data_IF_470276201200
#
_entry.id   IF_470276201200
#
_cell.length_a   1.000
_cell.length_b   1.000
_cell.length_c   1.000
_cell.angle_alpha   90.00
_cell.angle_beta   90.00
_cell.angle_gamma   90.00
#
_symmetry.space_group_name_H-M   'P 1'
#
loop_
_entity.id
_entity.type
_entity.pdbx_description
1 polymer ?
#
# COMPACT_ATOMS: atom_id res chain seq x y z
N UNK A 1 17.15 -21.08 6.23
CA UNK A 1 16.40 -20.72 6.16
C UNK A 1 15.48 -20.06 7.72
N UNK A 2 15.09 -19.32 8.24
CA UNK A 2 13.96 -19.40 9.54
C UNK A 2 12.73 -19.29 9.04
N UNK A 3 11.31 -19.25 9.64
CA UNK A 3 10.35 -18.59 9.49
C UNK A 3 9.95 -17.97 10.42
N UNK A 4 9.50 -16.50 10.77
CA UNK A 4 9.48 -15.88 12.22
C UNK A 4 7.41 -14.99 11.58
N UNK A 5 6.77 -15.87 13.01
CA UNK A 5 5.31 -15.71 12.99
C UNK A 5 5.19 -14.35 13.04
N UNK A 6 3.94 -13.99 12.76
CA UNK A 6 3.06 -12.70 13.68
C UNK A 6 1.85 -13.36 13.41
N UNK A 7 0.69 -12.95 14.70
CA UNK A 7 -0.31 -13.13 14.12
C UNK A 7 -1.83 -12.48 14.09
N UNK A 8 -0.40 -11.03 14.18
CA UNK A 8 -1.34 -9.72 13.78
C UNK A 8 -2.07 -9.59 12.11
N UNK A 9 -2.91 -9.07 12.22
CA UNK A 9 -3.93 -8.13 11.06
C UNK A 9 -3.22 -7.30 10.94
N UNK A 10 -2.98 -6.12 11.92
CA UNK A 10 -3.22 -5.20 11.40
C UNK A 10 -2.21 -4.35 10.80
N UNK A 11 -2.33 -3.53 9.87
CA UNK A 11 -1.52 -3.33 8.22
C UNK A 11 -0.22 -2.48 9.07
N UNK A 12 -0.08 -1.48 10.26
CA UNK A 12 0.24 -0.32 10.64
C UNK A 12 1.88 -1.54 11.53
N UNK A 13 1.36 -2.29 12.27
CA UNK A 13 2.15 -3.04 13.47
C UNK A 13 2.61 -4.07 11.90
N UNK A 14 2.27 -4.25 11.26
CA UNK A 14 2.81 -5.50 9.67
C UNK A 14 3.80 -4.85 9.58
N UNK A 15 3.86 -3.99 8.64
CA UNK A 15 5.23 -2.81 8.05
C UNK A 15 5.84 -2.45 9.20
N UNK A 16 5.71 -2.62 10.37
CA UNK A 16 6.80 -2.08 11.48
C UNK A 16 7.32 -3.73 11.82
N UNK A 17 6.60 -4.43 12.24
CA UNK A 17 7.03 -5.92 11.95
C UNK A 17 8.38 -6.49 11.07
N UNK A 18 7.75 -6.45 9.42
CA UNK A 18 8.23 -6.38 8.37
C UNK A 18 10.01 -5.70 8.37
N UNK A 19 10.13 -4.69 8.44
CA UNK A 19 10.97 -3.67 9.01
C UNK A 19 11.85 -4.12 10.49
N UNK A 20 11.59 -4.57 11.34
CA UNK A 20 12.02 -4.72 12.62
C UNK A 20 12.80 -6.03 12.38
N UNK A 21 12.43 -6.99 11.46
CA UNK A 21 12.97 -8.05 11.06
C UNK A 21 13.97 -7.99 10.51
N UNK A 22 13.80 -7.23 9.14
CA UNK A 22 14.30 -6.95 8.32
C UNK A 22 16.12 -6.14 8.47
N UNK A 23 15.52 -4.98 9.76
CA UNK A 23 16.86 -4.34 10.82
C UNK A 23 17.31 -5.41 11.57
N UNK A 24 17.20 -6.31 12.06
CA UNK A 24 17.69 -7.18 13.48
C UNK A 24 17.94 -8.28 12.87
N UNK A 25 17.19 -9.41 12.51
CA UNK A 25 17.82 -10.32 11.97
C UNK A 25 18.62 -10.38 10.19
N UNK A 26 20.22 -10.21 11.04
CA UNK A 26 21.22 -10.07 9.89
C UNK A 26 22.06 -11.03 9.90
N UNK A 27 21.67 -12.30 9.90
CA UNK A 27 22.58 -13.60 9.33
C UNK A 27 21.55 -14.88 8.90
N UNK A 28 21.46 -15.32 7.57
CA UNK A 28 20.37 -16.33 7.43
C UNK A 28 19.65 -15.47 6.39
N UNK A 29 18.78 -16.87 5.50
CA UNK A 29 17.29 -16.06 5.20
C UNK A 29 16.56 -16.53 6.13
N UNK A 30 15.24 -15.43 5.80
CA UNK A 30 14.34 -15.18 6.56
C UNK A 30 13.02 -15.46 5.28
N UNK A 31 12.16 -16.36 6.24
CA UNK A 31 10.46 -16.01 5.46
C UNK A 31 9.62 -15.29 6.02
N UNK A 32 8.99 -14.14 6.00
CA UNK A 32 7.43 -14.04 6.86
C UNK A 32 6.37 -14.55 6.00
N UNK A 33 5.28 -15.05 6.22
CA UNK A 33 3.76 -15.15 6.10
C UNK A 33 2.86 -14.28 6.44
N UNK A 34 2.31 -13.19 6.23
CA UNK A 34 1.39 -12.41 6.99
C UNK A 34 0.49 -11.73 6.03
N UNK A 35 -0.53 -11.10 6.44
CA UNK A 35 -1.91 -10.99 6.07
C UNK A 35 -2.57 -9.71 6.91
N UNK A 36 -2.82 -9.03 6.50
CA UNK A 36 -3.61 -7.27 6.92
C UNK A 36 -5.81 -7.64 6.71
N UNK A 37 -5.99 -6.98 7.77
CA UNK A 37 -7.08 -6.20 7.19
C UNK A 37 -7.54 -5.21 6.46
N UNK A 38 -8.32 -4.82 5.96
CA UNK A 38 -8.52 -3.96 5.23
C UNK A 38 -7.64 -2.83 4.44
N UNK A 39 -6.82 -2.69 4.10
CA UNK A 39 -5.58 -1.15 4.23
C UNK A 39 -4.80 -1.37 2.19
N UNK A 40 -5.01 -0.23 2.46
CA UNK A 40 -4.25 0.23 1.11
C UNK A 40 -2.79 0.70 1.14
N UNK A 41 -1.90 0.15 0.79
CA UNK A 41 -0.50 0.25 1.46
C UNK A 41 0.33 0.71 -0.27
N UNK A 42 0.99 1.84 0.16
CA UNK A 42 1.53 3.19 -1.06
C UNK A 42 3.03 2.95 -0.81
N UNK A 43 3.46 2.49 -2.24
CA UNK A 43 4.97 2.48 -2.13
C UNK A 43 5.89 3.86 -1.41
N UNK A 44 6.91 3.63 -0.97
CA UNK A 44 7.73 5.15 -0.30
C UNK A 44 7.85 6.04 -1.13
N UNK A 45 7.73 6.23 -2.34
CA UNK A 45 8.17 7.16 -3.10
C UNK A 45 6.71 7.98 -4.23
N UNK A 46 5.77 6.99 -3.80
CA UNK A 46 4.30 7.42 -4.97
C UNK A 46 3.43 8.52 -3.84
N UNK A 47 2.84 9.00 -4.72
CA UNK A 47 1.67 10.56 -4.37
C UNK A 47 0.71 9.42 -4.19
N UNK A 48 0.54 9.46 -2.79
CA UNK A 48 -0.78 8.82 -2.62
C UNK A 48 -2.29 9.62 -3.27
N UNK A 49 -2.18 10.69 -3.54
CA UNK A 49 -3.51 11.47 -3.97
C UNK A 49 -3.63 10.80 -5.66
N UNK A 50 -2.49 10.46 -5.82
CA UNK A 50 -2.69 10.14 -7.25
C UNK A 50 -3.00 8.37 -7.60
N UNK A 51 -2.73 8.26 -6.27
CA UNK A 51 -2.84 6.20 -6.39
C UNK A 51 -4.11 5.50 -5.90
N UNK A 52 -4.72 6.47 -4.95
CA UNK A 52 -6.24 6.11 -4.66
C UNK A 52 -7.23 7.08 -4.49
N UNK A 53 -8.57 6.69 -4.82
CA UNK A 53 -9.57 7.19 -4.70
C UNK A 53 -10.16 7.54 -3.27
N UNK A 54 -9.96 9.31 -2.88
CA UNK A 54 -9.26 9.34 -1.24
C UNK A 54 -11.03 9.18 -0.32
N UNK A 55 -12.23 9.56 -1.54
CA UNK A 55 -13.56 9.47 -1.28
C UNK A 55 -14.02 7.88 -0.89
N UNK A 56 -13.22 7.21 -1.48
CA UNK A 56 -13.48 5.77 -1.32
C UNK A 56 -12.97 5.23 -0.06
N UNK A 57 -11.88 6.05 0.45
CA UNK A 57 -11.17 5.33 1.46
C UNK A 57 -11.64 6.08 2.83
N UNK A 58 -12.40 6.83 3.09
CA UNK A 58 -12.68 7.78 3.88
C UNK A 58 -14.05 6.89 3.71
N UNK A 59 -15.48 6.71 3.33
CA UNK A 59 -16.55 6.26 3.15
C UNK A 59 -16.48 4.77 3.83
N UNK A 60 -15.38 4.25 3.49
CA UNK A 60 -14.93 2.62 3.82
C UNK A 60 -13.99 2.83 4.78
N UNK A 61 -13.78 3.48 5.56
CA UNK A 61 -12.79 3.47 6.66
C UNK A 61 -11.10 2.95 6.38
N UNK A 62 -11.03 2.88 5.32
CA UNK A 62 -9.88 2.23 4.75
C UNK A 62 -8.01 2.93 4.69
N UNK A 63 -7.52 2.68 6.15
CA UNK A 63 -6.25 3.54 6.26
C UNK A 63 -5.31 3.11 5.15
N UNK A 64 -4.32 4.01 4.99
CA UNK A 64 -3.29 4.00 4.32
C UNK A 64 -2.09 3.92 5.17
N UNK A 65 -1.48 2.94 4.95
CA UNK A 65 0.18 2.73 5.18
C UNK A 65 1.33 2.88 4.23
N UNK A 66 2.16 3.49 4.47
CA UNK A 66 3.19 3.73 3.27
C UNK A 66 4.65 2.98 4.34
N UNK A 67 4.76 1.87 2.93
CA UNK A 67 5.98 0.56 3.48
C UNK A 67 7.33 1.14 3.12
N UNK A 68 8.12 0.69 3.36
CA UNK A 68 9.59 1.19 3.28
C UNK A 68 10.16 0.93 1.64
N UNK A 69 9.65 -0.08 1.42
CA UNK A 69 10.16 -0.24 -0.34
C UNK A 69 9.49 0.40 -1.20
N UNK A 70 9.86 0.79 -2.57
CA UNK A 70 9.79 1.59 -3.46
C UNK A 70 8.63 0.41 -3.91
N UNK A 71 8.39 1.00 -5.53
CA UNK A 71 6.84 0.32 -6.41
C UNK A 71 5.85 0.72 -5.98
N UNK A 72 4.66 0.21 -6.77
CA UNK A 72 2.92 0.48 -6.96
C UNK A 72 2.17 0.46 -6.19
N UNK A 73 1.32 0.90 -5.38
CA UNK A 73 0.11 0.65 -4.47
C UNK A 73 -0.18 -0.30 -5.01
N UNK A 74 -0.83 -0.95 -3.45
CA UNK A 74 -1.52 -2.20 -3.07
C UNK A 74 -2.71 -1.98 -2.23
N UNK A 75 -3.89 -2.97 -2.85
CA UNK A 75 -4.56 -3.34 -1.57
C UNK A 75 -4.51 -4.66 -0.92
N UNK A 76 -4.87 -5.00 0.34
CA UNK A 76 -4.75 -5.77 1.06
C UNK A 76 -6.07 -5.61 1.94
N UNK A 77 -6.58 -7.55 1.91
CA UNK A 77 -7.66 -7.79 2.77
C UNK A 77 -6.95 -9.25 2.96
N UNK A 78 -8.41 -9.87 4.01
CA UNK A 78 -7.49 -11.38 4.61
C UNK A 78 -7.57 -12.24 3.64
N UNK A 79 -7.94 -12.22 2.48
CA UNK A 79 -7.90 -12.79 1.11
C UNK A 79 -6.14 -12.94 0.39
N UNK A 80 -6.04 -11.75 0.65
CA UNK A 80 -4.40 -11.56 0.50
C UNK A 80 -3.10 -12.12 1.03
N UNK A 81 -2.74 -12.95 0.84
CA UNK A 81 -1.48 -13.11 1.54
C UNK A 81 -0.12 -12.61 1.19
N UNK A 82 0.62 -12.17 1.81
CA UNK A 82 2.41 -11.41 2.21
C UNK A 82 2.60 -12.53 2.12
N UNK A 83 4.13 -12.37 1.45
CA UNK A 83 5.12 -12.94 1.91
C UNK A 83 6.24 -12.15 1.22
N UNK A 84 7.24 -12.38 2.63
CA UNK A 84 8.45 -11.41 2.96
C UNK A 84 10.14 -12.73 2.73
N UNK A 85 10.71 -12.28 1.72
CA UNK A 85 12.02 -13.08 1.58
C UNK A 85 13.26 -12.07 1.62
N UNK A 86 13.75 -12.49 3.23
CA UNK A 86 15.09 -11.81 3.10
C UNK A 86 16.56 -12.59 3.24
N UNK A 87 17.65 -11.82 2.59
CA UNK A 87 18.20 -12.59 2.43
C UNK A 87 19.58 -11.69 1.82
N UNK A 88 21.04 -12.34 2.53
CA UNK A 88 22.44 -11.44 2.04
C UNK A 88 22.11 -10.77 0.26
N UNK A 89 22.86 -9.93 0.16
CA UNK A 89 23.02 -8.94 -0.63
C UNK A 89 24.03 -9.78 -1.67
N UNK A 90 23.95 -10.61 -2.74
CA UNK A 90 25.36 -11.43 -3.15
C UNK A 90 25.13 -10.35 -4.55
N UNK A 91 24.90 -9.34 -5.42
CA UNK A 91 24.76 -8.43 -6.26
C UNK A 91 23.72 -7.67 -6.80
N UNK A 92 23.44 -7.33 -7.71
CA UNK A 92 22.75 -6.12 -8.33
C UNK A 92 20.99 -6.57 -8.05
N UNK A 93 20.12 -5.91 -8.27
CA UNK A 93 18.87 -6.20 -7.70
C UNK A 93 18.55 -7.32 -8.54
N UNK A 94 17.53 -8.56 -8.32
CA UNK A 94 17.36 -9.73 -8.90
C UNK A 94 16.04 -10.26 -8.92
N UNK A 95 15.15 -9.54 -9.11
CA UNK A 95 13.89 -10.13 -9.27
C UNK A 95 13.65 -11.61 -9.11
N UNK A 96 14.09 -12.01 -10.26
CA UNK A 96 13.90 -13.65 -10.49
C UNK A 96 14.39 -14.92 -9.49
N UNK A 97 15.39 -14.05 -8.78
CA UNK A 97 16.32 -14.86 -7.96
C UNK A 97 15.08 -15.54 -6.84
N UNK A 98 14.28 -14.52 -6.49
CA UNK A 98 13.41 -14.06 -5.14
C UNK A 98 12.10 -14.06 -6.00
N UNK A 99 11.32 -14.40 -6.90
CA UNK A 99 10.11 -14.88 -7.77
C UNK A 99 10.19 -16.29 -8.24
N UNK A 100 11.39 -17.01 -8.19
CA UNK A 100 11.43 -18.32 -9.03
C UNK A 100 11.12 -19.04 -8.19
N UNK A 101 11.23 -19.18 -6.43
CA UNK A 101 10.80 -19.84 -5.72
C UNK A 101 9.40 -19.43 -5.27
N UNK A 102 8.78 -18.78 -5.49
CA UNK A 102 7.43 -18.44 -5.34
C UNK A 102 6.84 -19.24 -6.15
N UNK A 103 7.06 -19.03 -7.50
CA UNK A 103 6.34 -19.65 -8.83
C UNK A 103 6.47 -21.04 -8.64
N UNK A 104 7.39 -21.48 -8.00
CA UNK A 104 7.53 -23.21 -8.18
C UNK A 104 6.66 -23.21 -7.08
N UNK A 105 6.44 -22.77 -5.98
CA UNK A 105 5.94 -23.22 -4.69
C UNK A 105 4.00 -23.19 -5.15
N UNK A 106 4.05 -22.36 -6.04
CA UNK A 106 2.40 -22.15 -6.38
C UNK A 106 2.19 -22.96 -7.62
N UNK A 107 3.27 -23.70 -8.42
CA UNK A 107 2.81 -24.80 -9.53
C UNK A 107 2.78 -25.72 -8.75
N UNK A 108 3.71 -26.05 -7.97
CA UNK A 108 3.76 -27.54 -6.59
C UNK A 108 2.05 -27.27 -6.55
N UNK A 109 1.52 -26.21 -5.91
CA UNK A 109 0.25 -26.53 -5.25
C UNK A 109 -1.28 -26.13 -6.50
N UNK A 110 -0.52 -26.32 -8.07
CA UNK A 110 -1.26 -26.69 -9.22
C UNK A 110 -1.51 -25.50 -9.77
N UNK A 111 -1.25 -24.18 -8.74
CA UNK A 111 -1.40 -22.69 -10.01
C UNK A 111 -0.33 -22.52 -10.89
N UNK A 112 -1.08 -22.30 -12.37
CA UNK A 112 0.29 -22.16 -13.27
C UNK A 112 0.72 -20.97 -13.46
N UNK A 113 1.08 -20.81 -12.42
CA UNK A 113 1.94 -19.56 -11.86
C UNK A 113 3.13 -19.67 -12.88
N UNK A 114 3.29 -18.33 -13.43
CA UNK A 114 4.46 -17.74 -14.70
C UNK A 114 4.95 -15.88 -13.96
N UNK A 115 6.17 -15.84 -14.34
CA UNK A 115 6.57 -14.43 -14.40
C UNK A 115 5.79 -13.80 -15.28
N UNK A 116 5.36 -12.84 -15.56
CA UNK A 116 4.95 -11.48 -16.54
C UNK A 116 5.86 -10.32 -16.73
N UNK A 117 5.67 -9.93 -15.70
CA UNK A 117 6.73 -8.01 -15.46
C UNK A 117 8.39 -8.75 -14.64
N UNK A 118 8.74 -7.66 -14.98
CA UNK A 118 9.82 -7.88 -13.78
C UNK A 118 9.80 -8.12 -12.98
N UNK A 119 8.58 -7.40 -11.88
CA UNK A 119 8.10 -7.66 -10.43
C UNK A 119 6.67 -8.19 -10.09
N UNK A 120 6.38 -9.15 -11.13
CA UNK A 120 4.70 -9.36 -11.15
C UNK A 120 4.69 -11.20 -11.44
N UNK A 121 3.78 -11.75 -10.73
CA UNK A 121 3.79 -13.06 -11.04
C UNK A 121 2.19 -13.16 -11.76
N UNK A 122 1.76 -13.53 -12.76
CA UNK A 122 0.46 -13.77 -13.58
C UNK A 122 0.20 -15.42 -13.39
N UNK A 123 -1.06 -15.80 -13.78
CA UNK A 123 -1.70 -16.58 -14.53
C UNK A 123 -2.63 -16.49 -15.26
N UNK A 124 -2.50 -17.30 -16.73
CA UNK A 124 -3.33 -16.68 -18.46
C UNK A 124 -3.23 -15.03 -18.26
N UNK A 125 -2.18 -14.56 -18.10
CA UNK A 125 -1.49 -13.16 -18.04
C UNK A 125 -2.39 -12.33 -17.16
N UNK A 126 -3.25 -12.70 -16.58
CA UNK A 126 -3.80 -11.93 -15.52
C UNK A 126 -2.93 -11.59 -14.14
N UNK A 127 -2.69 -10.54 -13.26
CA UNK A 127 -1.40 -10.62 -12.00
C UNK A 127 -2.43 -11.57 -11.00
N UNK A 128 -1.50 -12.14 -10.51
CA UNK A 128 -1.62 -12.83 -8.96
C UNK A 128 -0.92 -11.86 -7.87
N UNK A 129 0.42 -11.59 -7.91
CA UNK A 129 1.19 -11.07 -7.32
C UNK A 129 2.03 -10.19 -7.87
N UNK A 130 2.35 -8.77 -7.01
CA UNK A 130 2.87 -7.83 -7.51
C UNK A 130 3.91 -8.19 -5.96
N UNK A 131 5.70 -7.55 -6.57
CA UNK A 131 6.26 -7.44 -5.25
C UNK A 131 7.17 -6.34 -5.55
N UNK A 132 8.50 -5.98 -4.65
CA UNK A 132 9.07 -4.94 -4.61
C UNK A 132 10.02 -5.60 -3.41
N UNK A 133 11.10 -4.58 -3.96
CA UNK A 133 12.59 -4.99 -3.20
C UNK A 133 13.23 -4.29 -2.13
N UNK A 134 13.74 -3.95 -1.30
CA UNK A 134 15.15 -2.97 -0.42
C UNK A 134 15.73 -3.80 -0.04
N UNK A 135 17.00 -2.38 -0.46
CA UNK A 135 18.38 -3.21 -0.44
C UNK A 135 18.90 -1.97 0.72
N UNK A 136 19.65 -2.84 2.16
CA UNK A 136 20.13 -2.11 2.75
C UNK A 136 20.96 -3.07 3.99
N UNK A 137 22.48 -2.22 3.86
CA UNK A 137 23.52 -2.87 4.85
C UNK A 137 23.52 -4.06 4.73
N UNK A 138 23.74 -4.16 3.23
CA UNK A 138 24.08 -5.84 2.56
C UNK A 138 22.77 -6.49 3.14
N UNK A 139 21.76 -6.45 2.84
CA UNK A 139 20.56 -7.34 2.74
C UNK A 139 19.58 -7.30 2.05
N UNK A 140 18.89 -8.20 1.19
CA UNK A 140 17.89 -7.48 0.47
C UNK A 140 16.83 -8.41 1.32
N UNK A 141 15.34 -7.48 1.06
CA UNK A 141 14.50 -7.47 1.48
C UNK A 141 13.24 -7.87 0.61
N UNK A 142 12.91 -8.41 0.18
CA UNK A 142 11.71 -8.99 -1.48
C UNK A 142 10.31 -9.50 -0.71
N UNK A 143 9.51 -8.83 -0.95
CA UNK A 143 7.99 -8.63 -0.44
C UNK A 143 7.42 -8.78 -1.70
N UNK A 144 5.96 -9.03 -1.32
CA UNK A 144 4.85 -9.68 -2.64
C UNK A 144 3.90 -9.99 -2.23
N UNK A 145 2.61 -9.68 -2.73
CA UNK A 145 1.13 -10.05 -2.46
C UNK A 145 1.26 -11.13 -3.31
N UNK A 146 -0.09 -11.88 -2.54
CA UNK A 146 -0.68 -13.78 -3.36
C UNK A 146 -2.24 -13.16 -3.28
N UNK A 147 -2.63 -12.74 -4.37
CA UNK A 147 -3.88 -12.80 -4.14
C UNK A 147 -4.64 -13.85 -3.86
N UNK A 148 -4.80 -14.51 -3.24
CA UNK A 148 -5.33 -15.55 -3.01
C UNK A 148 -7.17 -15.97 -3.33
N UNK A 149 -8.08 -14.73 -2.45
CA UNK A 149 -9.34 -14.91 -2.88
C UNK A 149 -9.89 -13.10 -2.17
N UNK A 150 -9.09 -12.02 -2.58
CA UNK A 150 -9.13 -10.99 -2.24
C UNK A 150 -10.44 -10.21 -2.59
N UNK A 151 -10.78 -9.46 -2.27
CA UNK A 151 -11.88 -9.02 -2.63
C UNK A 151 -11.43 -7.29 -4.08
N UNK A 152 -11.54 -7.79 -5.27
CA UNK A 152 -11.03 -7.41 -6.04
C UNK A 152 -11.63 -5.81 -6.83
N UNK A 153 -13.28 -6.27 -6.68
CA UNK A 153 -14.10 -5.19 -6.33
C UNK A 153 -14.02 -3.92 -5.41
N UNK A 154 -13.76 -4.26 -4.18
CA UNK A 154 -12.98 -2.82 -3.57
C UNK A 154 -11.86 -2.56 -4.17
N UNK A 155 -10.52 -3.22 -4.62
CA UNK A 155 -9.44 -3.07 -5.18
C UNK A 155 -9.83 -1.60 -6.40
N UNK A 156 -10.70 -2.42 -7.45
CA UNK A 156 -11.51 -1.24 -8.37
C UNK A 156 -11.56 -0.24 -7.90
N UNK A 157 -12.47 0.08 -6.69
CA UNK A 157 -13.02 1.23 -6.22
C UNK A 157 -11.57 2.00 -5.79
N UNK A 158 -10.99 1.40 -5.03
CA UNK A 158 -10.26 2.54 -4.94
C UNK A 158 -9.46 2.98 -4.88
N UNK A 159 -8.83 2.53 -6.00
CA UNK A 159 -7.85 2.60 -7.30
C UNK A 159 -8.34 3.37 -8.42
N UNK A 160 -9.79 3.57 -8.91
CA UNK A 160 -10.47 4.40 -9.68
C UNK A 160 -10.08 5.47 -9.32
N UNK A 161 -9.64 6.34 -10.79
CA UNK A 161 -9.25 7.67 -10.40
C UNK A 161 -7.49 8.08 -10.07
N UNK A 162 -7.10 6.45 -10.43
CA UNK A 162 -5.24 6.72 -10.50
C UNK A 162 -5.03 7.38 -11.67
N UNK A 163 -5.36 8.19 -12.40
CA UNK A 163 -5.07 8.96 -13.50
C UNK A 163 -5.85 10.32 -13.31
N UNK A 164 -5.67 10.47 -12.28
CA UNK A 164 -6.44 12.04 -11.99
C UNK A 164 -5.67 13.09 -12.43
N UNK A 165 -5.91 13.33 -13.44
CA UNK A 165 -4.97 14.36 -14.36
C UNK A 165 -4.76 15.91 -13.50
N UNK A 166 -5.61 16.03 -12.44
CA UNK A 166 -5.47 17.08 -11.18
C UNK A 166 -4.57 17.17 -10.86
N UNK A 167 -3.58 16.17 -10.46
CA UNK A 167 -2.54 16.25 -9.50
C UNK A 167 -0.93 15.99 -10.00
N UNK A 168 -0.34 16.96 -10.88
CA UNK A 168 0.81 16.55 -10.85
C UNK A 168 1.91 16.76 -10.35
N UNK A 169 2.87 15.41 -9.98
CA UNK A 169 3.49 14.95 -9.36
C UNK A 169 4.84 14.19 -10.16
N UNK A 170 6.09 14.28 -9.32
CA UNK A 170 7.36 13.77 -9.91
C UNK A 170 7.64 12.18 -9.12
N UNK A 171 6.13 11.58 -8.41
CA UNK A 171 5.95 10.47 -7.45
C UNK A 171 6.20 9.55 -8.63
N UNK A 172 6.36 8.09 -8.52
CA UNK A 172 6.37 6.51 -8.56
C UNK A 172 5.26 6.31 -9.15
N UNK A 173 4.61 6.09 -10.07
CA UNK A 173 3.26 5.30 -10.52
C UNK A 173 3.07 4.54 -10.67
N UNK A 174 2.08 3.78 -10.12
CA UNK A 174 1.49 2.40 -10.12
C UNK A 174 1.13 2.07 -11.72
N UNK A 175 1.45 0.71 -12.05
CA UNK A 175 1.31 -0.06 -13.43
C UNK A 175 0.10 -0.79 -13.75
N UNK A 176 -0.86 0.18 -14.20
CA UNK A 176 -2.41 -0.45 -14.62
C UNK A 176 -2.01 -1.82 -14.76
N UNK A 177 -2.82 -2.89 -14.79
CA UNK A 177 -2.95 -4.20 -14.77
C UNK A 177 -4.40 -4.74 -14.67
N UNK A 178 -4.32 -5.78 -15.34
CA UNK A 178 -5.34 -6.72 -14.75
C UNK A 178 -5.03 -7.82 -13.91
N UNK A 179 -5.58 -7.96 -12.56
CA UNK A 179 -5.77 -8.97 -11.73
C UNK A 179 -6.71 -9.86 -11.79
N UNK A 180 -6.29 -11.17 -11.00
CA UNK A 180 -6.99 -12.21 -10.40
C UNK A 180 -6.65 -12.73 -9.12
N UNK A 181 -7.65 -13.51 -8.94
CA UNK A 181 -7.24 -14.30 -7.35
C UNK A 181 -6.96 -15.86 -7.77
N UNK A 182 -5.89 -16.09 -6.92
CA UNK A 182 -5.35 -17.42 -7.43
C UNK A 182 -6.24 -18.59 -6.85
N UNK A 183 -7.22 -18.81 -5.69
CA UNK A 183 -7.79 -19.55 -5.29
C UNK A 183 -8.89 -20.63 -6.32
N UNK A 184 -9.42 -20.11 -7.33
CA UNK A 184 -9.58 -21.11 -8.46
C UNK A 184 -8.78 -21.44 -9.11
N UNK A 185 -7.64 -21.85 -9.35
CA UNK A 185 -6.46 -22.42 -9.93
C UNK A 185 -5.73 -23.36 -8.93
N UNK A 186 -6.09 -23.28 -7.81
CA UNK A 186 -5.71 -24.77 -6.75
C UNK A 186 -5.82 -26.21 -7.44
N UNK A 187 -5.35 -26.79 -7.00
CA UNK A 187 -5.81 -28.19 -7.45
C UNK A 187 -6.64 -28.26 -6.19
N UNK A 188 -6.45 -28.43 -4.88
CA UNK A 188 -7.23 -28.50 -3.89
C UNK A 188 -7.73 -27.39 -3.29
N UNK A 189 -8.85 -26.86 -3.47
CA UNK A 189 -9.46 -25.88 -2.61
C UNK A 189 -8.99 -25.74 -1.30
N UNK A 190 -8.49 -24.74 -0.50
CA UNK A 190 -8.95 -24.44 0.79
C UNK A 190 -8.61 -23.41 1.67
N UNK A 191 -9.05 -22.83 2.28
CA UNK A 191 -8.93 -21.86 3.01
C UNK A 191 -7.39 -21.08 3.37
N UNK A 192 -7.03 -19.17 3.18
CA UNK A 192 -5.93 -18.90 3.41
C UNK A 192 -5.01 -19.56 4.53
N UNK A 193 -5.92 -19.66 5.50
CA UNK A 193 -4.82 -19.96 6.37
C UNK A 193 -3.54 -22.04 6.24
N UNK A 194 -4.60 -22.27 5.09
CA UNK A 194 -4.03 -23.76 4.63
C UNK A 194 -3.27 -23.59 3.77
N UNK A 195 -3.35 -22.68 2.47
CA UNK A 195 -2.94 -22.16 1.75
C UNK A 195 -1.38 -21.64 2.21
N UNK A 196 -1.28 -21.03 3.26
CA UNK A 196 -0.28 -20.04 3.85
C UNK A 196 0.58 -20.89 4.25
N UNK A 197 0.20 -21.95 5.16
CA UNK A 197 0.79 -23.17 5.89
C UNK A 197 1.53 -24.06 4.39
N UNK A 198 0.74 -24.70 3.21
CA UNK A 198 1.53 -25.20 2.43
C UNK A 198 2.49 -24.39 1.64
N UNK A 199 2.01 -23.17 1.53
CA UNK A 199 3.54 -22.10 1.00
C UNK A 199 4.41 -22.37 1.47
N UNK A 200 4.35 -21.97 3.05
CA UNK A 200 5.45 -22.52 3.82
C UNK A 200 6.10 -23.27 3.79
N UNK A 201 5.49 -24.83 3.43
CA UNK A 201 6.16 -26.20 3.40
C UNK A 201 7.25 -26.19 2.11
N UNK A 202 6.39 -25.31 0.93
CA UNK A 202 7.01 -25.16 -0.49
C UNK A 202 8.70 -24.50 -0.23
N UNK A 203 8.06 -23.01 0.93
CA UNK A 203 9.60 -22.43 0.26
C UNK A 203 10.47 -22.69 1.62
N UNK A 204 10.21 -23.58 2.57
CA UNK A 204 11.12 -23.60 3.92
C UNK A 204 11.91 -24.98 3.14
N UNK A 205 13.24 -24.83 3.41
CA UNK A 205 14.42 -25.91 3.30
C UNK A 205 14.13 -27.06 4.21
N UNK A 206 14.16 -28.46 4.22
CA UNK A 206 13.65 -29.11 5.28
C UNK A 206 14.83 -29.26 6.69
N UNK A 207 14.22 -29.34 7.67
CA UNK A 207 14.88 -28.78 8.98
C UNK A 207 14.93 -27.08 9.10
N UNK A 208 14.11 -26.15 8.40
CA UNK A 208 14.20 -24.96 8.81
C UNK A 208 13.22 -24.35 10.27
N UNK A 209 13.70 -23.52 10.74
CA UNK A 209 13.04 -23.31 12.16
C UNK A 209 12.05 -22.48 12.21
N UNK A 210 10.78 -22.62 12.92
CA UNK A 210 9.79 -21.69 13.12
C UNK A 210 9.18 -20.99 14.39
N UNK A 211 9.95 -19.54 14.29
CA UNK A 211 10.11 -18.91 15.75
C UNK A 211 9.17 -17.86 15.68
N UNK A 212 8.49 -17.50 17.09
CA UNK A 212 8.15 -15.99 17.31
C UNK A 212 8.65 -14.96 17.89
N UNK A 213 8.87 -13.99 17.59
CA UNK A 213 9.10 -13.11 18.50
C UNK A 213 9.29 -13.16 19.58
N UNK A 214 9.81 -12.57 20.83
CA UNK A 214 9.71 -12.21 22.37
C UNK A 214 8.98 -11.14 22.78
N UNK A 215 7.77 -11.02 23.81
CA UNK A 215 7.25 -9.96 24.39
C UNK A 215 8.16 -8.45 23.96
N UNK A 216 9.50 -8.67 24.79
CA UNK A 216 10.21 -7.21 24.67
C UNK A 216 10.66 -7.22 23.10
N UNK A 217 10.49 -7.85 22.03
CA UNK A 217 11.25 -7.31 20.78
C UNK A 217 9.88 -7.19 20.11
N UNK A 218 8.49 -7.76 20.38
CA UNK A 218 6.94 -7.04 20.37
C UNK A 218 7.08 -6.10 20.63
N UNK A 219 7.70 -5.30 21.81
CA UNK A 219 7.62 -4.28 22.39
C UNK A 219 7.88 -3.28 21.10
N UNK A 220 9.05 -3.81 20.65
CA UNK A 220 10.11 -2.71 19.90
C UNK A 220 9.03 -2.53 18.53
N UNK A 221 8.37 -3.37 18.24
CA UNK A 221 7.81 -3.56 16.82
C UNK A 221 6.19 -2.87 17.03
N UNK A 222 5.96 -2.62 18.46
CA UNK A 222 4.67 -1.85 18.74
C UNK A 222 5.38 -0.14 19.02
N UNK A 223 6.41 -0.17 19.23
CA UNK A 223 7.43 1.30 19.24
C UNK A 223 7.54 1.90 17.85
N UNK A 224 7.65 0.91 16.72
CA UNK A 224 8.16 1.20 15.60
C UNK A 224 7.08 1.71 15.06
N UNK A 225 6.20 1.04 15.17
CA UNK A 225 4.24 1.01 14.83
C UNK A 225 3.92 2.53 14.92
N UNK A 226 3.89 2.89 16.39
CA UNK A 226 3.75 4.41 16.56
C UNK A 226 4.84 5.24 16.23
N UNK A 227 5.83 5.21 16.25
CA UNK A 227 6.59 6.27 15.56
C UNK A 227 7.16 6.52 14.24
N UNK A 228 6.61 5.67 13.40
CA UNK A 228 6.84 5.17 12.31
C UNK A 228 5.88 5.29 11.39
N UNK A 229 5.44 4.20 11.42
CA UNK A 229 4.16 4.02 10.71
C UNK A 229 2.80 4.54 10.98
N UNK A 230 2.27 4.45 11.93
CA UNK A 230 0.83 5.30 12.41
C UNK A 230 1.08 7.06 12.38
N UNK A 231 2.75 7.57 12.17
CA UNK A 231 3.05 8.96 12.04
C UNK A 231 2.47 9.74 10.51
N UNK A 232 1.93 10.58 11.04
CA UNK A 232 1.72 11.49 9.98
C UNK A 232 2.82 11.61 8.95
N UNK A 233 3.78 12.42 9.39
CA UNK A 233 4.67 12.30 8.72
C UNK A 233 5.49 11.48 7.71
N UNK A 234 5.27 10.08 8.18
CA UNK A 234 5.76 8.79 7.50
C UNK A 234 4.82 8.96 6.29
N UNK A 235 3.51 8.62 6.40
CA UNK A 235 2.52 7.99 5.31
C UNK A 235 2.26 9.15 4.67
N UNK A 236 1.84 10.13 4.98
CA UNK A 236 1.62 11.30 3.93
C UNK A 236 2.57 12.42 4.44
N UNK A 237 3.00 13.33 5.12
CA UNK A 237 4.49 14.01 4.96
C UNK A 237 5.44 13.70 4.13
N UNK A 238 6.07 12.39 4.08
CA UNK A 238 6.60 12.10 2.68
C UNK A 238 5.69 11.95 1.36
N UNK A 239 4.71 12.36 1.14
CA UNK A 239 3.92 12.34 -0.48
C UNK A 239 4.99 13.40 -1.08
N UNK A 240 5.33 12.80 -2.63
CA UNK A 240 6.67 13.79 -3.15
C UNK A 240 5.74 15.13 -3.33
N UNK A 241 6.15 15.99 -3.26
CA UNK A 241 5.71 17.17 -3.89
C UNK A 241 5.06 17.09 -4.83
N UNK A 242 3.92 17.91 -5.18
CA UNK A 242 2.75 18.07 -6.46
C UNK A 242 1.88 19.39 -6.15
N UNK A 243 1.29 19.95 -7.83
CA UNK A 243 0.65 20.88 -7.51
C UNK A 243 -0.99 19.74 -7.81
N UNK A 244 -2.14 20.64 -7.00
CA UNK A 244 -3.36 19.61 -7.75
C UNK A 244 -3.61 21.04 -8.20
N UNK A 245 -4.26 20.94 -9.51
CA UNK A 245 -5.16 22.03 -9.79
C UNK A 245 -6.36 21.18 -10.64
N UNK A 246 -7.87 21.67 -10.45
CA UNK A 246 -9.04 21.37 -10.86
C UNK A 246 -10.11 22.43 -10.79
N UNK A 247 -10.84 22.44 -12.10
CA UNK A 247 -11.90 22.70 -12.51
C UNK A 247 -13.22 22.06 -12.23
N UNK A 248 -14.04 22.56 -11.75
CA UNK A 248 -15.21 21.25 -11.11
C UNK A 248 -16.83 22.41 -11.00
N UNK A 249 -17.26 21.88 -10.86
CA UNK A 249 -19.25 22.41 -10.48
C UNK A 249 -19.57 22.16 -8.76
N UNK A 250 -19.77 22.88 -7.92
CA UNK A 250 -19.88 22.93 -6.48
C UNK A 250 -21.38 23.85 -6.53
N UNK A 251 -22.61 23.21 -6.03
CA UNK A 251 -23.54 23.85 -5.40
C UNK A 251 -24.39 24.52 -7.31
N UNK A 252 -24.60 23.86 -8.12
CA UNK A 252 -24.40 24.15 -9.75
C UNK A 252 -23.76 25.25 -10.18
N UNK A 253 -22.75 25.66 -9.42
CA UNK A 253 -21.93 26.65 -10.27
C UNK A 253 -20.25 26.36 -10.35
N UNK A 254 -19.50 26.86 -11.14
CA UNK A 254 -18.26 26.83 -11.36
C UNK A 254 -17.03 27.07 -9.99
N UNK A 255 -16.27 26.29 -10.06
CA UNK A 255 -15.29 26.68 -8.97
C UNK A 255 -14.22 25.56 -9.40
N UNK A 256 -12.81 26.72 -9.12
CA UNK A 256 -12.16 26.55 -10.15
C UNK A 256 -11.08 26.32 -8.16
N UNK A 257 -10.15 25.10 -8.51
CA UNK A 257 -9.55 25.66 -6.83
C UNK A 257 -7.73 24.93 -7.73
N UNK A 258 -6.70 25.46 -7.15
CA UNK A 258 -5.28 24.80 -7.01
C UNK A 258 -4.76 25.35 -6.13
N UNK A 259 -3.90 24.71 -5.46
CA UNK A 259 -2.23 24.18 -4.65
C UNK A 259 -1.80 23.25 -4.86
N UNK A 260 -0.15 23.77 -3.86
CA UNK A 260 0.67 23.26 -4.39
C UNK A 260 1.10 22.60 -2.46
N UNK A 261 1.09 20.90 -3.08
CA UNK A 261 2.04 19.82 -1.67
C UNK A 261 3.40 19.79 -1.56
N UNK A 262 3.83 20.34 -0.25
CA UNK A 262 5.01 19.69 -0.01
C UNK A 262 5.43 19.32 1.56
N UNK A 263 6.11 18.41 1.64
CA UNK A 263 5.98 17.72 2.74
C UNK A 263 4.78 17.86 3.29
N UNK A 264 3.86 17.05 2.55
CA UNK A 264 2.33 17.07 3.70
C UNK A 264 1.65 18.44 3.32
N UNK A 265 1.98 18.99 3.39
CA UNK A 265 1.54 20.61 3.89
C UNK A 265 0.90 21.59 2.67
N UNK A 266 0.09 21.71 2.38
CA UNK A 266 -0.67 22.80 1.33
C UNK A 266 -0.31 24.32 1.49
N UNK A 267 -0.18 24.79 0.18
CA UNK A 267 0.34 25.71 -0.13
C UNK A 267 -0.10 26.72 -1.40
N UNK A 268 -0.02 27.96 -1.03
CA UNK A 268 -0.03 28.64 -2.34
C UNK A 268 -1.74 28.60 -3.01
N UNK A 269 -2.62 28.15 -1.97
CA UNK A 269 -4.14 28.06 -2.43
C UNK A 269 -4.47 28.99 -3.06
N UNK A 270 -4.93 28.63 -4.24
CA UNK A 270 -6.14 29.82 -4.79
C UNK A 270 -7.56 29.04 -5.25
N UNK A 271 -8.03 29.79 -5.25
CA UNK A 271 -9.83 29.32 -5.49
C UNK A 271 -10.74 30.25 -5.85
N UNK A 272 -11.68 30.11 -6.69
CA UNK A 272 -12.13 30.76 -7.73
C UNK A 272 -13.52 30.40 -7.68
N UNK A 273 -14.42 31.00 -7.27
CA UNK A 273 -16.20 30.51 -7.11
C UNK A 273 -17.07 31.63 -6.63
N UNK A 274 -18.10 31.27 -7.21
CA UNK A 274 -19.30 32.52 -6.56
C UNK A 274 -20.64 31.36 -5.70
N UNK A 275 -20.25 30.24 -5.79
CA UNK A 275 -20.63 29.27 -4.69
C UNK A 275 -20.47 29.41 -3.69
N UNK A 276 -19.56 29.76 -2.71
CA UNK A 276 -18.82 29.66 -1.63
C UNK A 276 -18.15 31.01 -1.02
N UNK A 277 -17.72 31.02 -0.09
CA UNK A 277 -16.75 32.19 0.09
C UNK A 277 -15.04 31.55 0.12
N UNK A 278 -14.55 31.63 -1.14
CA UNK A 278 -13.65 31.05 -1.77
C UNK A 278 -12.38 32.06 -1.03
N UNK A 279 -12.49 33.28 -0.36
CA UNK A 279 -11.12 33.38 0.21
C UNK A 279 -11.31 32.80 1.64
N UNK A 280 -12.24 32.56 2.24
CA UNK A 280 -12.28 31.85 3.30
C UNK A 280 -11.92 30.25 3.10
N UNK A 281 -11.81 29.72 1.81
CA UNK A 281 -11.74 27.94 1.64
C UNK A 281 -10.21 28.49 1.49
N UNK A 282 -9.73 29.51 0.87
CA UNK A 282 -8.18 29.67 0.39
C UNK A 282 -7.09 30.06 1.48
N UNK A 283 -7.55 30.49 2.74
CA UNK A 283 -7.08 30.96 3.89
C UNK A 283 -6.81 29.29 4.91
N UNK A 284 -8.30 29.08 4.67
CA UNK A 284 -8.19 27.30 5.66
C UNK A 284 -7.33 26.46 4.57
N UNK A 285 -6.87 26.13 3.09
CA UNK A 285 -6.42 25.42 3.15
C UNK A 285 -5.03 25.43 3.32
N UNK A 286 -4.11 26.77 3.27
CA UNK A 286 -3.04 27.07 3.60
C UNK A 286 -2.62 26.87 4.75
N UNK A 287 -1.88 25.64 5.01
CA UNK A 287 -0.58 25.26 6.11
C UNK A 287 -1.78 23.96 6.85
N UNK A 288 -2.71 24.09 5.85
CA UNK A 288 -3.56 22.04 6.26
C UNK A 288 -2.52 21.33 5.94
N UNK A 289 -2.32 20.47 6.53
CA UNK A 289 -2.15 18.69 6.10
C UNK A 289 -2.97 18.40 5.47
N UNK A 290 -1.63 16.98 4.83
CA UNK A 290 -2.37 16.51 3.64
C UNK A 290 -2.95 15.45 4.42
N UNK A 291 -4.35 15.23 4.54
CA UNK A 291 -5.15 14.47 5.43
C UNK A 291 -6.78 14.21 4.87
N UNK A 292 -6.97 13.14 4.29
CA UNK A 292 -8.50 13.10 3.75
C UNK A 292 -9.33 13.69 5.28
N UNK A 293 -9.27 12.92 6.41
CA UNK A 293 -10.36 13.57 7.37
C UNK A 293 -10.34 14.88 7.48
N UNK A 294 -8.56 15.26 8.01
CA UNK A 294 -8.83 16.82 7.93
C UNK A 294 -9.62 17.78 6.55
N UNK A 295 -9.38 17.71 5.69
CA UNK A 295 -10.07 18.54 4.17
C UNK A 295 -11.99 17.94 4.37
N UNK A 296 -12.38 16.79 4.78
CA UNK A 296 -13.78 16.48 5.05
C UNK A 296 -14.42 17.58 6.30
N UNK A 297 -13.40 17.73 7.75
CA UNK A 297 -13.70 18.64 8.26
C UNK A 297 -13.64 20.27 8.00
N UNK A 298 -12.96 20.63 6.78
CA UNK A 298 -12.93 22.01 6.55
C UNK A 298 -14.04 22.05 5.38
N UNK A 299 -14.72 21.19 5.14
CA UNK A 299 -15.65 21.34 3.91
C UNK A 299 -17.12 21.22 4.46
N UNK A 300 -16.96 20.53 5.45
CA UNK A 300 -17.97 20.50 7.09
C UNK A 300 -18.47 22.05 7.15
N UNK A 301 -17.27 22.39 7.70
CA UNK A 301 -17.54 23.95 8.11
C UNK A 301 -17.87 24.88 7.22
N UNK A 302 -17.42 25.01 5.46
CA UNK A 302 -17.65 25.50 4.68
C UNK A 302 -19.18 25.60 4.21
N UNK A 303 -19.16 24.00 4.19
CA UNK A 303 -20.47 23.71 2.73
C UNK A 303 -21.33 23.19 3.74
N UNK A 304 -21.01 22.75 4.96
CA UNK A 304 -22.57 21.90 5.50
C UNK A 304 -22.85 20.51 5.06
N UNK A 305 -24.07 20.83 4.63
CA UNK A 305 -24.87 19.53 3.77
C UNK A 305 -23.85 18.90 2.52
N UNK A 306 -23.91 20.25 2.14
CA UNK A 306 -22.83 19.76 0.68
C UNK A 306 -21.22 19.72 0.70
N UNK A 307 -20.88 19.12 2.25
CA UNK A 307 -19.72 19.01 2.39
C UNK A 307 -18.74 17.79 1.74
N UNK A 308 -19.46 17.19 1.23
CA UNK A 308 -19.34 16.05 0.51
C UNK A 308 -18.62 16.45 -1.19
N UNK A 309 -19.51 17.01 -1.41
CA UNK A 309 -19.49 17.79 -3.20
C UNK A 309 -18.53 18.87 -3.10
N UNK A 310 -17.75 19.74 -2.06
CA UNK A 310 -16.99 20.62 -2.16
C UNK A 310 -15.61 19.31 -1.67
N UNK A 311 -15.41 18.45 -0.94
CA UNK A 311 -14.25 17.67 -0.81
C UNK A 311 -14.02 16.84 -2.32
N UNK A 312 -14.89 16.55 -3.19
CA UNK A 312 -14.80 16.13 -4.53
C UNK A 312 -14.14 17.03 -5.25
N UNK A 313 -14.27 18.03 -4.90
CA UNK A 313 -13.58 19.69 -5.76
C UNK A 313 -11.92 19.24 -5.25
N UNK A 314 -11.91 19.84 -4.16
CA UNK A 314 -10.70 19.41 -3.64
C UNK A 314 -9.22 18.78 -3.64
N UNK A 315 -10.19 16.79 -3.75
CA UNK A 315 -9.12 15.72 -4.31
C UNK A 315 -9.28 14.89 -5.35
#
# INVERSE_FOLDING_TARGET
>A
MIQIETTSHDPFFNQAFEDYVFRTYREGDVLLLWRNRPAVVVGCYQNICREVHMRALLDRGIPVVRRMSGGGTVYHDLGNLNYTLISDQTGPLDYDRCLEPVIRALNALGVPAQKNRPCDIAVDGKKISGSAQKIAGGRVLHHGTLLFDSDLSLLDEITTGRKNDAFCSKGTESAICTVTNLRPYLKDDCEIVTFAKRMAEQLLPPGSEQIRLTEPQLAEVRRLADETYHAWDWTWGKTPAFTYEKSAEFAGKPIFVRYEARRGLLRNAEVRSDALDAQALCAMLNGVRLDPALFLELCRTLAGERAEELLDCLM
#
